data_IF_110930293166
#
_entry.id   IF_110930293166
#
_cell.length_a   1.000
_cell.length_b   1.000
_cell.length_c   1.000
_cell.angle_alpha   90.00
_cell.angle_beta   90.00
_cell.angle_gamma   90.00
#
_symmetry.space_group_name_H-M   'P 1'
#
loop_
_entity.id
_entity.type
_entity.pdbx_description
1 polymer ?
#
# COMPACT_ATOMS: atom_id res chain seq x y z
N UNK A 1 -39.88 -12.27 -21.84
CA UNK A 1 -37.85 -12.35 -21.56
C UNK A 1 -37.29 -13.63 -21.34
N UNK A 2 -36.36 -13.77 -22.26
CA UNK A 2 -36.00 -15.45 -21.78
C UNK A 2 -35.29 -15.56 -20.62
N UNK A 3 -35.91 -16.17 -19.60
CA UNK A 3 -34.62 -16.40 -18.58
C UNK A 3 -33.52 -17.13 -18.46
N UNK A 4 -32.20 -16.60 -19.26
CA UNK A 4 -31.04 -17.02 -19.51
C UNK A 4 -30.79 -18.00 -18.03
N UNK A 5 -31.26 -19.40 -18.29
CA UNK A 5 -30.63 -20.23 -17.39
C UNK A 5 -29.12 -19.86 -17.16
N UNK A 6 -28.35 -19.71 -15.84
CA UNK A 6 -27.42 -19.52 -15.62
C UNK A 6 -26.19 -20.79 -15.77
N UNK A 7 -25.67 -20.96 -16.62
CA UNK A 7 -24.52 -21.34 -17.00
C UNK A 7 -23.48 -22.17 -16.29
N UNK A 8 -23.11 -21.33 -15.73
CA UNK A 8 -21.97 -21.46 -14.15
C UNK A 8 -22.10 -22.45 -13.94
N UNK A 9 -21.24 -23.90 -13.56
CA UNK A 9 -20.92 -24.73 -12.53
C UNK A 9 -20.31 -24.58 -11.81
N UNK A 10 -20.62 -25.31 -10.71
CA UNK A 10 -19.84 -25.48 -9.33
C UNK A 10 -18.65 -26.00 -9.66
N UNK A 11 -17.49 -25.63 -8.74
CA UNK A 11 -16.04 -26.20 -8.74
C UNK A 11 -15.85 -25.94 -7.11
N UNK A 12 -15.81 -27.98 -6.84
CA UNK A 12 -15.60 -27.72 -5.13
C UNK A 12 -14.04 -27.16 -5.33
N UNK A 13 -13.08 -26.90 -3.98
CA UNK A 13 -11.84 -26.53 -3.65
C UNK A 13 -11.43 -27.71 -4.21
N UNK A 14 -10.87 -28.83 -4.27
CA UNK A 14 -10.38 -29.96 -4.40
C UNK A 14 -9.90 -30.27 -5.79
N UNK A 15 -11.08 -29.91 -6.73
CA UNK A 15 -11.10 -29.85 -8.42
C UNK A 15 -10.18 -28.78 -8.41
N UNK A 16 -10.68 -27.32 -8.12
CA UNK A 16 -9.54 -26.34 -8.00
C UNK A 16 -8.16 -26.12 -8.22
N UNK A 17 -7.92 -27.26 -7.16
CA UNK A 17 -6.11 -27.20 -6.86
C UNK A 17 -5.72 -28.50 -7.80
N UNK A 18 -6.58 -29.48 -8.55
CA UNK A 18 -5.98 -30.53 -9.34
C UNK A 18 -5.89 -29.30 -11.12
N UNK A 19 -6.84 -28.25 -11.08
CA UNK A 19 -6.62 -27.58 -11.92
C UNK A 19 -5.58 -26.50 -12.29
N UNK A 20 -5.06 -26.22 -10.76
CA UNK A 20 -3.76 -25.55 -10.35
C UNK A 20 -2.78 -26.07 -10.81
N UNK A 21 -2.73 -27.36 -10.39
CA UNK A 21 -1.52 -28.38 -10.42
C UNK A 21 -1.19 -28.93 -12.00
N UNK A 22 -2.27 -28.82 -12.71
CA UNK A 22 -2.26 -29.28 -13.90
C UNK A 22 -1.48 -28.30 -14.86
N UNK A 23 -1.18 -26.93 -14.37
CA UNK A 23 -0.72 -25.37 -15.28
C UNK A 23 -1.73 -24.68 -15.32
N UNK A 24 -1.53 -23.29 -15.16
CA UNK A 24 -2.24 -22.45 -15.11
C UNK A 24 -2.08 -21.75 -16.57
N UNK A 25 -1.84 -22.27 -17.68
CA UNK A 25 -1.79 -21.51 -19.23
C UNK A 25 -3.88 -21.54 -19.49
N UNK A 26 -4.06 -22.45 -18.99
CA UNK A 26 -5.55 -22.96 -19.25
C UNK A 26 -6.49 -22.14 -18.66
N UNK A 27 -6.28 -21.98 -17.17
CA UNK A 27 -7.00 -21.50 -16.09
C UNK A 27 -6.64 -19.92 -15.84
N UNK A 28 -8.37 -19.55 -15.83
CA UNK A 28 -8.40 -17.72 -15.79
C UNK A 28 -8.75 -17.98 -14.53
N UNK A 29 -8.03 -17.92 -13.26
CA UNK A 29 -8.80 -17.17 -12.02
C UNK A 29 -9.25 -16.04 -11.38
N UNK A 30 -10.38 -16.17 -11.04
CA UNK A 30 -10.78 -14.30 -10.76
C UNK A 30 -11.15 -14.32 -9.22
N UNK A 31 -10.60 -13.12 -8.90
CA UNK A 31 -11.21 -13.08 -7.53
C UNK A 31 -12.27 -11.85 -7.44
N UNK A 32 -13.70 -11.91 -7.22
CA UNK A 32 -14.77 -10.87 -7.28
C UNK A 32 -14.66 -10.49 -5.97
N UNK A 33 -14.06 -10.55 -4.95
CA UNK A 33 -14.26 -9.63 -3.69
C UNK A 33 -13.32 -8.23 -3.89
N UNK A 34 -14.12 -7.40 -2.72
CA UNK A 34 -13.88 -6.32 -2.79
C UNK A 34 -12.15 -6.17 -2.67
N UNK A 35 -11.39 -5.35 -3.53
CA UNK A 35 -9.87 -5.43 -3.36
C UNK A 35 -9.12 -5.28 -2.22
N UNK A 36 -9.98 -4.86 -0.84
CA UNK A 36 -9.65 -4.67 -0.03
C UNK A 36 -9.24 -6.14 0.88
N UNK A 37 -9.79 -7.19 0.58
CA UNK A 37 -9.84 -8.34 0.41
C UNK A 37 -9.16 -8.92 -0.22
N UNK A 38 -9.06 -8.87 -1.20
CA UNK A 38 -8.20 -9.45 -2.33
C UNK A 38 -6.52 -9.30 -1.83
N UNK A 39 -6.54 -7.91 -1.36
CA UNK A 39 -5.14 -7.58 -1.12
C UNK A 39 -4.53 -8.22 0.45
N UNK A 40 -5.54 -8.50 1.19
CA UNK A 40 -5.28 -9.13 2.58
C UNK A 40 -4.51 -10.40 2.18
N UNK A 41 -5.51 -11.18 1.12
CA UNK A 41 -5.11 -12.51 1.07
C UNK A 41 -6.26 -13.36 0.05
N UNK A 42 -5.77 -13.93 -1.10
CA UNK A 42 -6.61 -14.44 -2.06
C UNK A 42 -5.66 -15.61 -2.68
N UNK A 43 -6.65 -16.45 -3.12
CA UNK A 43 -6.20 -17.89 -4.10
C UNK A 43 -4.50 -17.48 -5.17
N UNK A 44 -3.34 -18.14 -5.31
CA UNK A 44 -2.60 -17.84 -5.69
C UNK A 44 -2.75 -17.62 -7.28
N UNK A 45 -2.31 -16.64 -8.20
CA UNK A 45 -2.27 -16.23 -9.28
C UNK A 45 -3.58 -15.30 -9.44
N UNK A 46 -4.53 -15.30 -8.69
CA UNK A 46 -6.08 -14.67 -9.06
C UNK A 46 -5.97 -13.44 -9.59
N UNK A 47 -6.78 -13.19 -10.27
CA UNK A 47 -6.93 -11.87 -11.10
C UNK A 47 -7.98 -11.20 -10.36
N UNK A 48 -7.75 -9.70 -9.69
CA UNK A 48 -8.96 -8.93 -8.68
C UNK A 48 -9.58 -8.19 -9.95
N UNK A 49 -10.84 -8.63 -9.81
CA UNK A 49 -12.32 -7.98 -11.03
C UNK A 49 -12.69 -7.37 -9.94
N UNK A 50 -11.98 -6.26 -9.36
CA UNK A 50 -12.57 -5.23 -8.23
C UNK A 50 -14.14 -4.72 -8.12
N UNK A 51 -14.71 -6.05 -7.22
CA UNK A 51 -16.10 -5.44 -6.79
C UNK A 51 -16.81 -4.01 -6.25
N UNK A 52 -17.25 -3.30 -7.46
CA UNK A 52 -17.39 -2.19 -6.86
C UNK A 52 -18.93 -1.60 -8.04
N UNK A 53 -19.31 -1.03 -7.07
CA UNK A 53 -20.81 -0.37 -7.53
C UNK A 53 -20.42 0.10 -9.28
N UNK A 54 -19.90 1.24 -8.97
CA UNK A 54 -19.44 1.81 -10.48
C UNK A 54 -19.18 0.77 -11.45
N UNK A 55 -18.28 -0.37 -10.98
CA UNK A 55 -18.01 -1.15 -12.62
C UNK A 55 -18.89 -2.30 -12.52
N UNK A 56 -19.81 -2.73 -11.83
CA UNK A 56 -21.11 -3.34 -11.90
C UNK A 56 -21.56 -2.54 -12.91
N UNK A 57 -22.07 -1.15 -12.90
CA UNK A 57 -23.01 -0.29 -13.84
C UNK A 57 -22.24 -0.26 -14.82
N UNK A 58 -20.54 -0.72 -15.34
CA UNK A 58 -20.37 -0.01 -16.32
C UNK A 58 -20.18 -1.35 -17.22
N UNK A 59 -20.29 -2.53 -16.49
CA UNK A 59 -20.45 -3.73 -17.47
C UNK A 59 -22.20 -4.16 -17.78
N UNK A 60 -23.03 -3.87 -16.88
CA UNK A 60 -24.08 -3.86 -16.83
C UNK A 60 -24.45 -2.74 -18.59
N UNK A 61 -23.87 -1.91 -18.64
CA UNK A 61 -24.14 -1.31 -19.37
C UNK A 61 -23.22 -1.60 -20.61
N UNK A 62 -22.69 -2.27 -20.38
CA UNK A 62 -21.46 -2.73 -21.36
C UNK A 62 -20.40 -1.25 -22.32
N UNK A 63 -20.16 -0.89 -21.12
CA UNK A 63 -19.26 0.40 -20.91
C UNK A 63 -17.53 0.15 -21.07
N UNK A 64 -17.53 -1.15 -20.86
CA UNK A 64 -16.48 -2.17 -20.25
C UNK A 64 -16.39 -3.33 -21.04
N UNK A 65 -15.63 -3.85 -21.34
CA UNK A 65 -15.93 -5.62 -21.96
C UNK A 65 -15.04 -6.07 -20.65
N UNK A 66 -15.89 -7.37 -20.64
CA UNK A 66 -14.98 -8.24 -19.86
C UNK A 66 -13.67 -8.95 -19.61
N UNK A 67 -13.31 -9.00 -21.27
CA UNK A 67 -12.12 -9.50 -21.70
C UNK A 67 -11.02 -8.21 -21.44
N UNK A 68 -11.35 -7.18 -21.76
CA UNK A 68 -10.50 -5.61 -21.58
C UNK A 68 -10.21 -4.90 -20.08
N UNK A 69 -11.15 -5.65 -19.19
CA UNK A 69 -11.13 -5.52 -17.74
C UNK A 69 -10.03 -6.70 -17.24
N UNK A 70 -10.37 -8.04 -17.66
CA UNK A 70 -9.28 -8.83 -17.36
C UNK A 70 -8.07 -8.69 -17.73
N UNK A 71 -7.73 -8.22 -18.59
CA UNK A 71 -6.32 -7.68 -19.37
C UNK A 71 -5.89 -6.67 -18.37
N UNK A 72 -6.55 -5.84 -18.46
CA UNK A 72 -5.92 -4.71 -17.46
C UNK A 72 -6.09 -4.72 -15.69
N UNK A 73 -6.90 -5.67 -15.36
CA UNK A 73 -6.40 -6.26 -13.98
C UNK A 73 -5.38 -7.59 -13.39
N UNK A 74 -4.90 -8.17 -14.81
CA UNK A 74 -3.64 -9.02 -14.63
C UNK A 74 -2.30 -7.97 -14.32
N UNK A 75 -1.74 -9.36 -13.31
CA UNK A 75 -0.10 -8.94 -13.61
C UNK A 75 0.52 -8.79 -14.60
N UNK A 76 0.70 -9.28 -15.58
CA UNK A 76 1.15 -9.26 -16.83
C UNK A 76 0.28 -9.45 -17.73
N UNK A 77 0.90 -9.52 -19.46
CA UNK A 77 0.13 -10.09 -20.41
C UNK A 77 -0.44 -11.21 -20.63
N UNK A 78 -1.44 -11.22 -20.51
CA UNK A 78 -2.86 -12.28 -20.70
C UNK A 78 -3.32 -12.12 -21.89
N UNK A 79 -3.28 -13.38 -23.20
CA UNK A 79 -3.98 -13.80 -23.92
C UNK A 79 -5.31 -14.60 -23.39
N UNK A 80 -6.17 -14.44 -23.67
CA UNK A 80 -7.76 -14.52 -23.75
C UNK A 80 -7.83 -15.77 -24.71
N UNK A 81 -8.55 -16.55 -24.18
CA UNK A 81 -9.02 -17.90 -25.45
C UNK A 81 -10.43 -17.99 -24.50
N UNK A 82 -11.59 -18.30 -25.80
CA UNK A 82 -12.50 -17.68 -25.07
C UNK A 82 -13.15 -20.24 -24.44
N UNK A 83 -11.63 -20.55 -24.98
CA UNK A 83 -11.93 -22.00 -24.52
C UNK A 83 -11.11 -22.07 -23.08
N UNK A 84 -10.28 -21.57 -22.68
CA UNK A 84 -9.81 -21.58 -21.16
C UNK A 84 -11.10 -21.81 -20.16
N UNK A 85 -10.68 -22.42 -19.18
CA UNK A 85 -11.95 -22.60 -17.64
C UNK A 85 -11.50 -21.39 -17.18
N UNK A 86 -12.83 -20.84 -16.61
CA UNK A 86 -12.98 -19.83 -15.99
C UNK A 86 -13.12 -20.45 -14.45
N UNK A 87 -12.76 -19.82 -13.29
CA UNK A 87 -13.15 -20.01 -12.12
C UNK A 87 -13.50 -18.93 -11.78
N UNK A 88 -14.36 -18.45 -10.85
CA UNK A 88 -14.53 -16.98 -10.26
C UNK A 88 -15.19 -17.05 -8.98
N UNK A 89 -14.03 -16.71 -7.81
CA UNK A 89 -14.33 -17.26 -6.25
C UNK A 89 -14.67 -15.60 -6.17
N UNK A 90 -16.11 -15.67 -4.95
CA UNK A 90 -16.37 -14.75 -3.92
C UNK A 90 -15.82 -14.84 -2.46
N UNK A 91 -16.20 -14.44 -1.54
CA UNK A 91 -16.06 -14.25 0.06
C UNK A 91 -16.60 -16.23 0.29
N UNK A 92 -17.58 -16.81 0.34
CA UNK A 92 -18.14 -17.46 1.23
C UNK A 92 -19.50 -18.25 0.40
N UNK A 93 -19.78 -18.32 -1.34
CA UNK A 93 -21.04 -18.17 -1.83
C UNK A 93 -20.76 -19.90 -2.26
N UNK A 94 -21.78 -20.41 -2.14
CA UNK A 94 -22.07 -22.35 -2.23
C UNK A 94 -22.57 -22.49 -3.10
N UNK A 95 -23.83 -21.84 -3.76
CA UNK A 95 -24.44 -22.01 -4.99
C UNK A 95 -24.76 -20.98 -5.69
N UNK A 96 -24.93 -20.74 -6.69
CA UNK A 96 -25.48 -19.88 -7.79
C UNK A 96 -27.00 -19.46 -7.85
N UNK A 97 -27.83 -20.27 -7.35
CA UNK A 97 -29.27 -20.19 -7.16
C UNK A 97 -28.97 -19.14 -5.67
N UNK A 98 -28.21 -19.37 -4.76
CA UNK A 98 -28.38 -18.02 -3.48
C UNK A 98 -27.86 -16.65 -4.02
N UNK A 99 -27.27 -16.32 -4.95
CA UNK A 99 -27.27 -15.09 -5.84
C UNK A 99 -28.14 -14.29 -5.94
N UNK A 100 -28.46 -12.78 -5.54
CA UNK A 100 -29.17 -11.92 -5.73
C UNK A 100 -29.04 -11.58 -7.24
N UNK A 101 -30.00 -11.64 -8.07
CA UNK A 101 -30.34 -10.99 -9.66
C UNK A 101 -29.32 -9.61 -9.80
N UNK A 102 -29.50 -9.28 -9.03
CA UNK A 102 -28.65 -7.44 -9.07
C UNK A 102 -27.54 -7.62 -8.16
N UNK A 103 -26.72 -8.80 -7.60
CA UNK A 103 -25.36 -8.73 -7.27
C UNK A 103 -24.36 -8.33 -8.35
N UNK A 104 -23.10 -8.13 -7.82
CA UNK A 104 -22.18 -7.49 -8.69
C UNK A 104 -21.83 -8.97 -9.31
N UNK A 105 -21.86 -10.20 -9.07
CA UNK A 105 -21.27 -11.75 -8.82
C UNK A 105 -21.83 -12.24 -10.47
N UNK A 106 -23.40 -12.41 -10.26
CA UNK A 106 -24.56 -12.56 -11.06
C UNK A 106 -24.33 -11.69 -12.11
N UNK A 107 -23.72 -10.97 -12.47
CA UNK A 107 -23.64 -9.44 -13.24
C UNK A 107 -22.38 -9.91 -14.07
N UNK A 108 -21.22 -10.64 -13.66
CA UNK A 108 -19.65 -11.00 -13.94
C UNK A 108 -19.62 -12.14 -14.51
N UNK A 109 -20.73 -13.57 -14.04
CA UNK A 109 -20.99 -14.46 -14.15
C UNK A 109 -21.53 -14.12 -15.85
N UNK A 110 -22.63 -13.86 -15.85
CA UNK A 110 -23.64 -13.46 -17.18
C UNK A 110 -22.67 -12.86 -17.91
N UNK A 111 -21.64 -11.97 -17.93
CA UNK A 111 -20.92 -11.73 -18.99
C UNK A 111 -19.53 -12.74 -19.30
N UNK A 112 -19.14 -13.23 -18.26
CA UNK A 112 -18.17 -14.45 -18.91
C UNK A 112 -18.06 -15.48 -19.44
N UNK A 113 -19.44 -15.99 -18.94
CA UNK A 113 -20.64 -17.12 -19.60
C UNK A 113 -21.20 -16.45 -21.73
N UNK A 114 -20.78 -15.22 -21.31
CA UNK A 114 -20.99 -14.51 -23.26
C UNK A 114 -19.63 -14.89 -24.01
N UNK A 115 -18.60 -14.99 -23.43
CA UNK A 115 -17.11 -14.74 -24.26
C UNK A 115 -16.30 -16.30 -23.98
N UNK A 116 -16.77 -16.87 -22.64
CA UNK A 116 -15.86 -18.40 -22.30
C UNK A 116 -17.17 -19.58 -22.64
N UNK A 117 -16.81 -20.93 -22.79
CA UNK A 117 -17.11 -21.49 -22.56
C UNK A 117 -17.25 -22.79 -21.79
N UNK A 118 -16.35 -22.11 -20.52
CA UNK A 118 -16.22 -22.71 -19.44
C UNK A 118 -16.08 -21.81 -18.60
N UNK A 119 -17.01 -21.85 -17.55
CA UNK A 119 -17.32 -20.77 -16.36
C UNK A 119 -17.94 -21.41 -15.29
N UNK A 120 -17.12 -21.77 -13.96
CA UNK A 120 -17.17 -21.79 -12.86
C UNK A 120 -17.64 -20.82 -11.49
N UNK A 121 -18.25 -21.64 -10.80
CA UNK A 121 -18.30 -20.51 -9.32
C UNK A 121 -17.77 -21.58 -8.11
N UNK A 122 -16.55 -21.30 -7.73
CA UNK A 122 -16.25 -21.92 -6.35
C UNK A 122 -16.95 -22.19 -5.20
N UNK A 123 -17.33 -23.20 -5.01
CA UNK A 123 -18.24 -23.09 -3.77
C UNK A 123 -17.58 -23.25 -2.61
N UNK A 124 -18.38 -22.23 -1.63
CA UNK A 124 -17.45 -22.35 -0.31
C UNK A 124 -16.73 -20.84 -0.60
N UNK A 125 -16.46 -20.69 -1.93
CA UNK A 125 -15.64 -19.13 -1.92
C UNK A 125 -14.23 -19.24 -1.47
N UNK A 126 -13.10 -17.82 -0.96
CA UNK A 126 -12.19 -18.09 -0.29
C UNK A 126 -12.27 -18.41 1.45
N UNK A 127 -13.50 -18.63 1.99
CA UNK A 127 -13.38 -18.47 3.29
C UNK A 127 -13.34 -19.95 2.99
N UNK A 128 -14.03 -21.19 2.66
CA UNK A 128 -13.56 -22.32 2.66
C UNK A 128 -12.58 -22.97 1.95
N UNK A 129 -12.26 -22.33 0.47
CA UNK A 129 -10.92 -22.88 0.20
C UNK A 129 -9.68 -22.47 0.52
N UNK A 130 -9.89 -21.34 1.34
CA UNK A 130 -8.46 -20.75 2.01
C UNK A 130 -8.46 -21.78 3.90
N UNK A 131 -9.13 -22.51 3.75
CA UNK A 131 -9.47 -23.03 5.18
C UNK A 131 -8.84 -24.49 5.32
N UNK A 132 -9.32 -25.19 3.40
CA UNK A 132 -8.40 -26.17 3.23
C UNK A 132 -7.31 -26.36 2.47
N UNK A 133 -7.31 -25.04 1.86
CA UNK A 133 -5.56 -25.15 0.78
C UNK A 133 -5.22 -23.63 0.91
N UNK A 134 -4.81 -23.58 2.30
CA UNK A 134 -4.06 -22.02 3.05
C UNK A 134 -2.44 -21.98 2.53
N UNK A 135 -1.80 -23.32 1.86
CA UNK A 135 -1.07 -23.00 1.36
C UNK A 135 -0.82 -22.40 -0.39
N UNK A 136 -1.91 -22.54 -0.80
CA UNK A 136 -2.47 -22.17 -2.27
C UNK A 136 -2.96 -20.63 -2.20
N UNK A 137 -2.94 -19.84 -1.33
CA UNK A 137 -3.45 -18.20 -1.19
C UNK A 137 -2.19 -17.42 -0.69
N UNK A 138 -1.88 -16.47 -1.99
CA UNK A 138 -1.06 -15.10 -1.72
C UNK A 138 -1.48 -14.49 -0.48
N UNK A 139 -0.77 -14.14 0.46
CA UNK A 139 -1.02 -12.99 1.87
C UNK A 139 -1.12 -13.79 3.02
N UNK A 140 -1.62 -15.40 2.27
CA UNK A 140 -2.32 -16.50 3.85
C UNK A 140 -0.94 -16.60 4.43
N UNK A 141 0.14 -16.40 5.24
CA UNK A 141 1.18 -17.37 5.43
C UNK A 141 0.74 -18.49 6.36
N UNK A 142 1.24 -19.79 5.50
CA UNK A 142 0.88 -21.02 5.69
C UNK A 142 2.72 -21.17 6.52
N UNK A 143 2.21 -21.81 7.69
CA UNK A 143 3.64 -22.57 8.50
C UNK A 143 4.09 -23.96 8.07
N UNK A 144 5.17 -24.05 7.23
CA UNK A 144 5.84 -24.81 6.66
C UNK A 144 7.21 -24.73 6.82
N UNK A 145 7.67 -25.83 8.03
CA UNK A 145 8.70 -25.77 8.79
C UNK A 145 10.47 -26.47 8.22
N UNK A 146 10.58 -25.69 8.03
CA UNK A 146 12.28 -25.78 7.72
C UNK A 146 12.71 -24.65 7.44
N UNK A 147 14.20 -23.77 8.13
CA UNK A 147 15.41 -24.88 8.68
C UNK A 147 15.37 -23.52 10.02
N UNK A 148 16.59 -24.82 11.02
CA UNK A 148 16.53 -24.01 12.62
C UNK A 148 17.57 -22.63 12.20
N UNK A 149 17.17 -21.51 12.45
CA UNK A 149 17.61 -20.22 13.12
C UNK A 149 16.83 -19.12 13.29
N UNK A 150 15.93 -18.68 14.70
CA UNK A 150 15.51 -17.54 15.06
C UNK A 150 13.69 -17.17 14.03
N UNK A 151 12.82 -17.12 14.69
CA UNK A 151 11.47 -17.13 14.37
C UNK A 151 11.20 -15.72 14.23
N UNK A 152 10.66 -15.11 12.96
CA UNK A 152 9.89 -14.01 12.37
C UNK A 152 8.43 -14.95 12.62
N UNK A 153 7.78 -14.88 13.54
CA UNK A 153 6.21 -15.32 14.28
C UNK A 153 5.34 -14.27 12.93
N UNK A 154 4.44 -15.00 12.89
CA UNK A 154 3.20 -13.75 12.31
C UNK A 154 2.60 -12.70 13.30
N UNK A 155 3.28 -11.83 13.08
CA UNK A 155 3.15 -10.72 13.93
C UNK A 155 1.32 -10.31 13.87
N UNK A 156 0.89 -10.97 15.32
CA UNK A 156 -0.58 -10.11 15.77
C UNK A 156 0.20 -9.21 16.49
N UNK A 157 -0.17 -8.17 16.28
CA UNK A 157 0.47 -6.93 16.94
C UNK A 157 -0.04 -7.04 18.13
N UNK A 158 0.70 -7.75 19.24
CA UNK A 158 0.24 -7.82 20.39
C UNK A 158 0.21 -6.61 21.25
N UNK A 159 -0.26 -5.05 20.88
CA UNK A 159 0.37 -3.47 21.62
C UNK A 159 0.02 -2.91 20.44
N UNK A 160 0.86 -1.61 20.63
CA UNK A 160 1.20 -0.69 20.19
C UNK A 160 2.66 -0.86 19.66
N UNK A 161 2.98 -0.56 18.46
CA UNK A 161 4.05 -0.49 17.90
C UNK A 161 5.28 0.41 17.75
N UNK A 162 6.47 0.23 18.68
CA UNK A 162 7.38 1.11 18.68
C UNK A 162 8.23 2.05 17.60
N UNK A 163 7.69 3.16 17.32
CA UNK A 163 8.04 3.03 16.13
C UNK A 163 9.86 3.92 16.50
N UNK A 164 9.73 4.61 17.46
CA UNK A 164 11.53 5.05 18.08
C UNK A 164 11.12 5.23 19.61
N UNK A 165 12.21 5.74 19.84
CA UNK A 165 11.92 5.64 21.76
C UNK A 165 10.64 6.32 22.28
N UNK A 166 10.49 7.44 21.86
CA UNK A 166 9.30 8.22 22.71
C UNK A 166 8.29 7.80 21.72
N UNK A 167 8.00 7.13 20.58
CA UNK A 167 6.76 7.71 19.84
C UNK A 167 6.51 6.08 19.49
N UNK A 168 5.53 5.26 19.75
CA UNK A 168 4.20 4.81 19.46
C UNK A 168 3.10 4.63 18.45
N UNK A 169 2.81 3.43 17.66
CA UNK A 169 2.13 3.31 16.93
C UNK A 169 0.64 2.71 17.40
N UNK A 170 -0.13 2.58 16.94
CA UNK A 170 -1.34 1.71 17.24
C UNK A 170 -2.58 1.76 17.63
N UNK A 171 -3.38 1.34 17.56
CA UNK A 171 -5.38 1.27 17.92
C UNK A 171 -6.13 1.72 18.70
N UNK A 172 -7.48 1.54 18.64
CA UNK A 172 -8.27 2.01 20.20
C UNK A 172 -8.15 1.25 21.22
N UNK A 173 -7.63 -0.28 20.64
CA UNK A 173 -7.89 -1.63 21.90
C UNK A 173 -6.29 -1.10 22.83
N UNK A 174 -5.22 -0.63 21.73
CA UNK A 174 -4.18 -0.43 22.11
C UNK A 174 -4.34 0.71 23.67
N UNK A 175 -4.47 1.64 23.24
CA UNK A 175 -4.65 3.15 23.80
C UNK A 175 -6.00 2.63 25.64
N UNK A 176 -6.92 1.88 24.94
CA UNK A 176 -7.71 1.72 26.40
C UNK A 176 -7.26 0.28 27.06
N UNK A 177 -5.83 0.04 27.06
CA UNK A 177 -5.39 -1.17 28.00
C UNK A 177 -4.00 -0.52 28.70
N UNK A 178 -4.79 -0.11 30.01
CA UNK A 178 -3.97 0.72 31.28
C UNK A 178 -2.93 -0.22 31.28
N UNK A 179 -3.26 -1.01 31.88
CA UNK A 179 -1.30 -1.99 31.99
C UNK A 179 -0.68 -1.75 31.23
N UNK A 180 -1.02 -1.78 29.81
CA UNK A 180 0.55 -1.84 28.30
C UNK A 180 0.23 -0.87 28.53
N UNK A 181 -0.36 0.43 28.72
CA UNK A 181 0.23 1.71 28.66
C UNK A 181 1.26 2.10 29.67
N UNK A 182 1.00 1.52 30.71
CA UNK A 182 2.17 1.61 31.98
C UNK A 182 2.95 0.98 31.95
N UNK A 183 3.36 -0.62 31.39
CA UNK A 183 4.42 -0.92 30.73
C UNK A 183 5.59 0.04 29.73
N UNK A 184 4.43 0.64 28.53
CA UNK A 184 5.06 1.22 28.04
C UNK A 184 6.11 2.25 28.23
N UNK A 185 5.27 2.85 29.21
CA UNK A 185 5.90 4.32 29.93
C UNK A 185 5.02 5.21 28.89
N UNK A 186 3.77 4.78 28.38
CA UNK A 186 3.44 6.05 27.39
C UNK A 186 2.56 7.05 28.50
N UNK A 187 2.77 7.85 28.37
CA UNK A 187 2.56 9.35 29.07
C UNK A 187 1.65 10.22 28.33
N UNK A 188 1.56 10.48 27.07
CA UNK A 188 0.59 10.87 26.08
C UNK A 188 0.31 10.12 24.74
N UNK A 189 -0.84 10.78 24.10
CA UNK A 189 -1.88 9.93 23.56
C UNK A 189 -2.10 11.22 22.62
N UNK A 190 -1.96 10.70 21.24
CA UNK A 190 -2.77 11.22 20.22
C UNK A 190 -3.50 10.50 19.68
N UNK A 191 -4.98 11.18 19.15
CA UNK A 191 -5.82 10.25 18.97
C UNK A 191 -6.14 10.85 17.71
N UNK A 192 -6.41 10.13 16.28
CA UNK A 192 -6.43 10.59 15.53
C UNK A 192 -7.83 9.98 14.77
N UNK A 193 -8.73 10.44 15.50
CA UNK A 193 -10.21 9.87 15.05
C UNK A 193 -11.25 11.26 15.51
N UNK A 194 -12.68 10.89 15.35
CA UNK A 194 -13.43 11.52 15.66
C UNK A 194 -14.22 10.48 16.83
N UNK A 195 -14.22 9.40 16.64
CA UNK A 195 -15.19 8.55 17.09
C UNK A 195 -14.28 7.75 18.62
N UNK A 196 -13.27 7.68 18.56
CA UNK A 196 -12.18 7.20 19.45
C UNK A 196 -12.38 8.04 21.10
N UNK A 197 -12.40 7.23 22.25
CA UNK A 197 -12.41 8.01 23.43
C UNK A 197 -11.11 8.44 23.81
N UNK A 198 -11.10 9.65 24.69
CA UNK A 198 -9.66 9.93 25.43
C UNK A 198 -9.70 8.66 26.32
N UNK A 199 -8.68 7.88 26.97
CA UNK A 199 -8.49 7.42 28.05
C UNK A 199 -8.99 8.11 29.16
N UNK A 200 -9.39 7.84 30.69
CA UNK A 200 -9.70 8.76 31.27
C UNK A 200 -8.13 8.66 32.47
N UNK A 201 -7.10 7.91 32.26
CA UNK A 201 -6.15 7.79 33.41
C UNK A 201 -5.11 8.57 32.32
N UNK A 202 -5.01 9.52 31.00
CA UNK A 202 -4.70 10.33 30.64
C UNK A 202 -4.51 11.93 30.68
N UNK A 203 -4.15 12.71 31.13
CA UNK A 203 -4.16 14.09 31.81
C UNK A 203 -4.54 15.27 30.37
N UNK A 204 -5.89 15.80 30.45
CA UNK A 204 -5.87 16.88 28.78
C UNK A 204 -4.64 17.26 28.35
N UNK A 205 -3.68 17.95 29.17
CA UNK A 205 -2.35 18.83 29.06
C UNK A 205 -1.57 17.73 28.24
N UNK A 206 -2.01 16.12 28.71
CA UNK A 206 -0.85 15.18 27.48
C UNK A 206 -1.79 14.62 26.51
N UNK A 207 -3.06 15.27 26.32
CA UNK A 207 -3.78 14.60 25.15
C UNK A 207 -3.96 15.46 23.58
N UNK A 208 -4.18 14.82 22.42
CA UNK A 208 -4.58 15.81 21.45
C UNK A 208 -5.16 14.81 20.39
N UNK A 209 -6.77 15.62 20.48
CA UNK A 209 -7.31 14.84 19.23
C UNK A 209 -7.33 15.99 17.76
N UNK A 210 -6.82 14.66 16.96
CA UNK A 210 -7.29 14.98 15.11
C UNK A 210 -8.03 14.68 14.67
N UNK A 211 -9.83 15.57 14.51
CA UNK A 211 -10.48 14.59 14.34
C UNK A 211 -10.87 14.40 12.85
N UNK A 212 -10.35 13.68 12.21
CA UNK A 212 -10.63 12.91 11.00
C UNK A 212 -11.11 11.40 10.63
N UNK A 213 -11.47 11.48 9.79
CA UNK A 213 -11.90 10.54 9.04
C UNK A 213 -11.42 9.64 8.17
N UNK A 214 -11.83 8.46 8.05
CA UNK A 214 -10.35 8.05 7.04
C UNK A 214 -11.12 7.93 5.91
N UNK A 215 -11.15 8.76 4.72
CA UNK A 215 -11.65 8.66 3.29
C UNK A 215 -11.05 9.53 2.65
N UNK A 216 -11.47 9.26 1.42
CA UNK A 216 -10.33 9.82 0.15
C UNK A 216 -11.40 11.39 0.31
N UNK A 217 -11.60 12.26 0.74
CA UNK A 217 -11.68 13.03 0.61
C UNK A 217 -11.80 14.10 2.40
N UNK A 218 -10.91 13.62 3.28
CA UNK A 218 -10.41 14.09 4.05
C UNK A 218 -9.45 14.85 4.29
N UNK A 219 -8.83 15.68 5.27
CA UNK A 219 -7.62 17.01 5.06
C UNK A 219 -7.19 16.34 6.42
N UNK A 220 -5.90 16.01 6.21
CA UNK A 220 -5.06 15.63 7.48
C UNK A 220 -3.90 16.25 7.44
N UNK A 221 -3.47 16.45 6.14
CA UNK A 221 -2.39 17.91 5.89
C UNK A 221 -2.06 19.20 6.99
N UNK A 222 -3.15 19.79 7.03
CA UNK A 222 -3.03 21.00 7.63
C UNK A 222 -3.37 20.82 9.41
N UNK A 223 -3.29 19.38 9.85
CA UNK A 223 -2.85 18.76 11.12
C UNK A 223 -1.57 17.84 11.49
N UNK A 224 -0.87 17.69 10.49
CA UNK A 224 0.74 17.63 10.23
C UNK A 224 1.24 18.42 11.43
N UNK A 225 1.97 19.41 10.99
CA UNK A 225 2.69 20.22 11.82
C UNK A 225 2.30 20.27 13.58
N UNK A 226 1.07 20.64 14.30
CA UNK A 226 0.68 20.52 15.04
C UNK A 226 0.96 19.04 15.84
N UNK A 227 0.71 18.08 14.75
CA UNK A 227 1.09 16.61 15.29
C UNK A 227 2.34 16.47 15.55
N UNK A 228 3.56 16.78 14.70
CA UNK A 228 4.77 16.92 14.77
C UNK A 228 5.13 17.26 15.97
N UNK A 229 4.31 18.90 16.66
CA UNK A 229 4.91 19.94 17.75
C UNK A 229 4.56 19.01 18.87
N UNK A 230 3.19 18.50 18.60
CA UNK A 230 2.81 17.67 20.40
C UNK A 230 3.72 16.72 20.55
N UNK A 231 4.29 15.84 19.46
CA UNK A 231 5.27 14.68 19.71
C UNK A 231 6.54 14.77 20.28
N UNK A 232 7.51 16.48 19.48
CA UNK A 232 8.20 17.17 20.29
C UNK A 232 8.07 17.36 21.30
N UNK A 233 6.96 18.18 21.70
CA UNK A 233 6.64 18.94 23.30
C UNK A 233 6.50 17.63 24.37
N UNK A 234 6.31 16.44 24.04
CA UNK A 234 5.93 15.01 24.81
C UNK A 234 7.53 14.43 24.80
N UNK A 235 8.47 13.89 23.84
CA UNK A 235 9.64 13.80 23.96
C UNK A 235 10.47 14.91 24.91
N UNK A 236 10.64 16.22 24.50
CA UNK A 236 10.97 17.05 25.19
C UNK A 236 11.19 17.04 26.86
N UNK A 237 9.57 16.39 27.01
CA UNK A 237 9.35 16.46 28.44
C UNK A 237 9.87 14.88 28.65
N UNK A 238 10.64 14.13 27.78
CA UNK A 238 11.06 12.85 28.60
C UNK A 238 9.95 11.97 28.14
N UNK A 239 8.51 12.25 27.95
CA UNK A 239 7.29 11.54 27.65
C UNK A 239 7.34 10.91 26.26
N UNK A 240 6.38 9.55 26.56
CA UNK A 240 6.36 8.70 25.08
C UNK A 240 4.89 9.04 24.55
N UNK A 241 4.84 9.19 23.46
CA UNK A 241 3.30 9.30 22.64
C UNK A 241 2.99 7.81 21.96
N UNK A 242 1.73 7.92 22.15
CA UNK A 242 0.70 6.68 21.67
C UNK A 242 0.21 7.24 20.34
N UNK A 243 0.61 7.55 19.48
CA UNK A 243 -0.08 7.67 17.99
C UNK A 243 -1.24 7.02 17.74
N UNK A 244 -2.21 6.96 17.88
CA UNK A 244 -3.50 6.36 17.01
C UNK A 244 -4.46 6.71 16.79
N UNK A 245 -5.02 5.41 16.15
CA UNK A 245 -6.62 6.00 15.41
C UNK A 245 -7.80 4.71 15.90
N UNK A 246 -9.04 4.36 14.91
CA UNK A 246 -9.49 3.46 15.22
C UNK A 246 -8.28 1.71 15.36
N UNK A 247 -8.31 1.10 13.75
CA UNK A 247 -7.34 0.41 13.57
C UNK A 247 -5.72 0.25 13.62
N UNK A 248 -5.18 1.72 13.71
CA UNK A 248 -3.44 1.91 13.29
C UNK A 248 -3.20 1.36 12.66
N UNK A 249 -3.83 1.48 11.49
CA UNK A 249 -3.35 0.97 9.64
C UNK A 249 -3.48 2.40 8.88
N UNK A 250 -4.24 3.38 8.94
CA UNK A 250 -4.22 4.34 7.91
C UNK A 250 -3.84 5.73 8.59
N UNK A 251 -4.93 6.68 9.21
CA UNK A 251 -4.56 7.85 9.96
C UNK A 251 -3.85 8.06 10.60
N UNK A 252 -3.66 7.29 11.90
CA UNK A 252 -2.59 7.15 13.00
C UNK A 252 -0.80 6.73 12.21
N UNK A 253 -0.64 5.88 11.42
CA UNK A 253 0.38 5.67 10.31
C UNK A 253 0.68 6.59 9.59
N UNK A 254 -0.30 7.47 8.98
CA UNK A 254 -0.04 8.58 8.24
C UNK A 254 0.42 9.78 9.10
N UNK A 255 0.07 10.12 10.26
CA UNK A 255 0.75 11.11 11.23
C UNK A 255 2.25 10.17 11.96
N UNK A 256 1.88 9.61 11.82
CA UNK A 256 3.62 8.62 12.23
C UNK A 256 4.67 8.79 11.20
N UNK A 257 4.45 8.44 9.80
CA UNK A 257 5.08 8.90 8.65
C UNK A 257 5.42 10.20 8.41
N UNK A 258 4.44 11.07 8.82
CA UNK A 258 4.92 12.37 8.64
C UNK A 258 5.53 12.86 9.35
N UNK A 259 5.65 12.41 10.70
CA UNK A 259 6.56 12.84 11.53
C UNK A 259 7.86 12.08 11.34
N UNK A 260 8.59 11.16 11.13
CA UNK A 260 9.44 10.71 10.61
C UNK A 260 10.30 11.32 9.36
N UNK A 261 9.27 11.49 8.18
CA UNK A 261 10.03 12.51 7.78
C UNK A 261 10.40 13.46 8.06
N UNK A 262 9.69 14.43 8.84
CA UNK A 262 9.86 15.85 9.35
C UNK A 262 11.10 15.72 9.99
N UNK A 263 11.33 14.46 11.12
CA UNK A 263 12.40 14.59 12.13
C UNK A 263 13.55 13.47 11.77
N UNK A 264 13.50 12.83 10.40
CA UNK A 264 14.80 11.89 10.20
C UNK A 264 15.38 12.57 8.86
N UNK A 265 14.80 13.71 8.27
CA UNK A 265 15.07 13.88 6.99
C UNK A 265 14.75 12.74 6.10
N UNK A 266 13.64 12.26 5.79
CA UNK A 266 13.08 10.89 5.31
C UNK A 266 12.27 11.70 4.28
N UNK A 267 12.56 10.95 2.61
CA UNK A 267 11.70 10.86 1.85
C UNK A 267 10.16 10.11 2.49
N UNK A 268 9.03 10.62 1.43
CA UNK A 268 7.70 9.44 1.89
C UNK A 268 8.23 8.46 1.54
N UNK A 269 8.81 7.46 0.82
CA UNK A 269 9.10 6.39 0.33
C UNK A 269 9.87 5.81 1.71
N UNK A 270 10.98 6.27 1.85
CA UNK A 270 12.18 5.80 3.30
C UNK A 270 11.19 5.67 4.45
N UNK A 271 10.25 6.95 4.51
CA UNK A 271 9.69 6.69 5.79
C UNK A 271 8.62 5.59 5.93
N UNK A 272 7.64 6.21 4.88
CA UNK A 272 6.73 4.70 4.49
C UNK A 272 7.56 3.63 5.09
N UNK A 273 8.32 2.63 4.10
CA UNK A 273 8.93 1.58 4.29
C UNK A 273 10.00 1.59 6.05
N UNK A 274 10.20 2.77 6.39
CA UNK A 274 10.56 2.74 8.44
C UNK A 274 9.29 2.25 9.20
N UNK A 275 8.42 2.98 8.77
CA UNK A 275 7.70 2.75 9.56
C UNK A 275 6.54 1.20 9.49
N UNK A 276 6.31 1.03 8.24
CA UNK A 276 5.63 -0.78 7.47
C UNK A 276 6.68 -1.95 8.10
N UNK A 277 8.22 -1.88 7.97
CA UNK A 277 8.72 -2.72 8.49
C UNK A 277 8.64 -2.95 10.19
N UNK A 278 8.18 -2.11 10.88
CA UNK A 278 7.53 -1.89 12.06
C UNK A 278 6.14 -2.55 12.11
N UNK A 279 5.45 -1.92 11.62
CA UNK A 279 4.02 -2.47 11.80
C UNK A 279 3.49 -2.96 10.12
N UNK A 280 4.30 -3.74 10.03
CA UNK A 280 3.63 -4.69 8.50
C UNK A 280 2.09 -4.23 8.06
N UNK A 281 1.00 -3.60 8.68
CA UNK A 281 -0.30 -3.94 9.15
C UNK A 281 -0.73 -2.22 8.53
N UNK A 282 0.36 -1.29 8.40
CA UNK A 282 -0.01 -0.40 7.86
C UNK A 282 -0.67 -0.03 6.50
N UNK A 283 -1.27 0.52 6.38
CA UNK A 283 -2.36 1.18 5.21
C UNK A 283 -2.88 2.23 5.02
N UNK A 284 -1.78 3.67 4.94
CA UNK A 284 -2.29 4.85 4.65
C UNK A 284 -3.39 4.70 2.93
N UNK A 285 -4.61 5.56 2.92
CA UNK A 285 -5.36 5.21 1.78
C UNK A 285 -4.58 6.28 1.12
N UNK A 286 -5.00 6.33 -0.66
CA UNK A 286 -4.59 7.12 -1.44
C UNK A 286 -3.92 8.41 -1.08
N UNK A 287 -5.79 9.58 -0.66
CA UNK A 287 -5.68 10.39 -0.12
C UNK A 287 -4.83 10.99 0.97
N UNK A 288 -4.09 10.45 2.11
CA UNK A 288 -3.71 10.31 2.26
C UNK A 288 -2.34 11.24 2.04
N UNK A 289 -1.25 9.93 1.52
CA UNK A 289 -0.06 9.36 0.33
C UNK A 289 -0.04 10.55 -0.32
N UNK A 290 -0.83 10.91 -0.92
CA UNK A 290 -0.82 12.33 -1.76
C UNK A 290 -0.86 13.59 -0.98
N UNK A 291 -1.64 13.72 0.29
CA UNK A 291 -1.38 14.71 1.49
C UNK A 291 0.44 14.17 1.86
N UNK A 292 0.48 13.54 1.94
CA UNK A 292 2.09 13.26 2.77
C UNK A 292 3.06 13.43 1.27
N UNK A 293 2.72 13.58 -0.33
CA UNK A 293 3.59 13.74 -0.38
C UNK A 293 3.61 15.32 -1.09
N UNK A 294 2.61 16.13 -0.06
CA UNK A 294 3.04 17.70 -0.35
C UNK A 294 3.06 17.84 0.32
N UNK A 295 3.29 17.43 1.94
CA UNK A 295 3.93 17.54 3.26
C UNK A 295 5.65 17.37 2.88
N UNK A 296 6.15 16.09 2.32
CA UNK A 296 7.32 16.49 1.65
C UNK A 296 8.24 17.24 0.82
N UNK A 297 7.40 18.02 -0.20
CA UNK A 297 7.10 19.03 -1.19
C UNK A 297 7.38 20.30 0.59
N UNK A 298 6.29 20.43 0.94
CA UNK A 298 6.51 21.22 2.37
C UNK A 298 8.25 21.58 3.39
N UNK A 299 8.12 20.42 3.55
CA UNK A 299 9.14 20.39 3.79
C UNK A 299 10.61 20.92 3.58
N UNK A 300 10.51 20.06 2.29
CA UNK A 300 11.83 20.72 1.32
C UNK A 300 12.53 22.06 0.81
N UNK A 301 10.85 22.59 0.98
CA UNK A 301 10.82 24.16 0.72
C UNK A 301 11.31 24.98 2.06
N UNK A 302 11.17 24.47 3.25
CA UNK A 302 11.42 25.11 4.63
C UNK A 302 12.69 24.48 5.06
N UNK A 303 13.31 23.65 4.45
CA UNK A 303 14.74 23.37 4.92
C UNK A 303 16.22 24.34 4.34
N UNK A 304 15.36 25.39 3.40
CA UNK A 304 16.22 26.19 2.94
C UNK A 304 16.67 27.10 3.85
N UNK A 305 16.68 26.92 5.39
CA UNK A 305 17.22 28.09 6.40
C UNK A 305 18.03 26.69 7.83
N UNK A 306 18.90 27.43 7.82
CA UNK A 306 19.59 26.20 9.18
C UNK A 306 18.92 26.29 10.35
N UNK A 307 18.64 25.24 10.59
CA UNK A 307 18.25 24.84 11.95
C UNK A 307 18.20 23.23 12.26
N UNK A 308 19.30 22.88 12.80
CA UNK A 308 19.16 21.73 13.78
C UNK A 308 19.46 20.34 12.60
N UNK A 309 20.37 19.93 12.19
CA UNK A 309 20.82 18.78 12.17
C UNK A 309 20.63 17.65 13.26
N UNK A 310 19.77 16.89 13.53
CA UNK A 310 19.93 15.91 14.14
C UNK A 310 20.66 14.73 14.27
N UNK A 311 21.21 14.12 15.11
CA UNK A 311 22.87 13.45 15.51
C UNK A 311 22.50 11.76 14.72
N UNK A 312 21.17 11.52 13.86
CA UNK A 312 21.10 10.33 13.73
C UNK A 312 21.60 9.87 12.22
N UNK A 313 21.82 10.92 11.52
CA UNK A 313 22.64 10.73 9.68
C UNK A 313 24.09 9.94 10.28
N UNK A 314 24.94 9.78 11.61
CA UNK A 314 25.93 9.45 11.83
C UNK A 314 25.96 7.68 11.60
N UNK A 315 24.99 7.06 12.13
CA UNK A 315 25.02 5.52 12.71
C UNK A 315 24.41 5.00 11.31
N UNK A 316 24.21 5.32 10.16
CA UNK A 316 23.60 4.61 9.06
C UNK A 316 25.14 4.79 7.89
N UNK A 317 25.90 5.41 8.38
CA UNK A 317 26.94 5.34 6.82
C UNK A 317 28.36 4.30 7.73
N UNK A 318 28.54 4.11 8.73
CA UNK A 318 29.49 3.29 9.53
C UNK A 318 29.14 1.83 8.92
N UNK A 319 27.86 1.21 9.67
CA UNK A 319 27.61 0.02 8.69
C UNK A 319 27.59 0.01 7.32
N UNK A 320 27.59 0.82 6.30
CA UNK A 320 27.42 0.58 5.33
C UNK A 320 29.35 0.35 4.39
N UNK A 321 30.12 0.50 5.31
CA UNK A 321 31.34 1.06 4.94
C UNK A 321 32.21 -0.77 5.71
N UNK A 322 31.69 -1.43 6.58
CA UNK A 322 32.35 -2.32 7.01
C UNK A 322 31.81 -3.71 6.40
N UNK A 323 30.77 -3.30 5.13
CA UNK A 323 30.17 -4.97 4.79
C UNK A 323 30.60 -5.53 3.36
N UNK A 324 31.77 -4.46 2.80
CA UNK A 324 32.20 -4.92 1.30
C UNK A 324 33.54 -5.33 1.21
N UNK A 325 34.42 -5.59 2.57
CA UNK A 325 35.90 -5.95 2.14
C UNK A 325 36.17 -6.91 2.83
N UNK A 326 35.04 -8.50 2.81
CA UNK A 326 35.20 -9.52 3.12
C UNK A 326 34.91 -10.89 2.33
N UNK A 327 34.87 -10.92 0.95
CA UNK A 327 35.50 -11.92 -0.07
C UNK A 327 36.14 -11.84 -0.63
N UNK A 328 37.56 -12.13 -0.24
CA UNK A 328 38.82 -12.72 -0.86
C UNK A 328 39.80 -13.18 0.41
N UNK A 329 40.41 -14.52 -0.23
CA UNK A 329 41.79 -15.01 0.43
C UNK A 329 41.56 -15.85 1.87
N UNK A 330 41.84 -17.28 1.45
CA UNK A 330 41.96 -18.39 2.49
C UNK A 330 43.87 -18.49 2.99
N UNK A 331 44.14 -18.71 4.08
CA UNK A 331 44.98 -19.56 4.78
C UNK A 331 46.55 -19.23 4.65
N UNK A 332 47.58 -19.29 5.13
CA UNK A 332 47.87 -18.66 5.79
C UNK A 332 49.71 -18.41 5.85
N UNK A 333 50.32 -17.47 6.38
CA UNK A 333 51.87 -17.28 6.61
C UNK A 333 51.93 -17.09 7.47
N UNK A 334 52.52 -17.42 8.88
CA UNK A 334 53.17 -16.79 9.77
C UNK A 334 53.89 -15.29 10.56
N UNK A 335 54.06 -14.79 11.09
CA UNK A 335 54.36 -14.01 12.34
C UNK A 335 55.40 -12.83 12.21
N UNK A 336 55.73 -11.89 12.82
CA UNK A 336 56.27 -11.29 13.58
C UNK A 336 57.19 -9.79 12.91
N UNK A 337 57.25 -9.05 13.92
CA UNK A 337 58.40 -7.74 13.96
C UNK A 337 57.22 -6.62 13.42
N UNK A 338 56.93 -5.21 14.09
CA UNK A 338 57.49 -5.12 14.93
C UNK A 338 58.45 -3.88 14.96
N UNK A 339 58.16 -2.42 14.02
CA UNK A 339 59.04 -1.84 15.07
C UNK A 339 58.96 -0.28 14.34
N UNK A 340 58.68 0.73 14.89
CA UNK A 340 58.78 2.07 15.30
C UNK A 340 59.23 2.83 13.93
N UNK A 341 58.36 3.63 13.50
CA UNK A 341 58.59 5.42 13.15
C UNK A 341 60.23 6.16 13.65
N UNK A 342 60.95 6.77 13.13
CA UNK A 342 61.04 7.92 13.10
C UNK A 342 62.35 8.70 12.04
N UNK A 343 62.67 9.76 11.31
CA UNK A 343 63.02 10.78 10.80
C UNK A 343 64.23 9.86 10.05
N UNK A 344 64.96 11.04 8.92
CA UNK A 344 64.65 11.84 8.67
C UNK A 344 65.48 12.42 7.14
N UNK A 345 64.90 13.36 6.63
CA UNK A 345 66.17 14.21 5.83
C UNK A 345 66.70 13.60 4.77
N UNK A 346 67.32 13.88 3.32
CA UNK A 346 66.73 15.38 2.81
C UNK A 346 67.12 15.32 1.27
N UNK A 347 67.14 16.63 0.68
CA UNK A 347 67.88 16.95 -0.54
C UNK A 347 67.51 15.87 -2.14
N UNK A 348 66.53 16.11 -3.28
CA UNK A 348 67.29 17.06 -4.14
C UNK A 348 68.29 16.07 -5.16
N UNK A 349 67.90 15.55 -6.09
CA UNK A 349 68.01 16.02 -7.46
C UNK A 349 67.21 15.86 -8.75
N UNK A 350 66.74 16.16 -9.58
CA UNK A 350 66.36 16.00 -11.08
C UNK A 350 67.77 16.13 -12.01
N UNK A 351 67.83 16.33 -12.95
CA UNK A 351 67.09 15.40 -14.27
C UNK A 351 67.96 14.61 -15.38
N UNK A 352 67.31 13.97 -16.25
CA UNK A 352 67.77 14.07 -17.55
C UNK A 352 66.54 13.28 -18.48
N UNK A 353 65.90 13.80 -19.36
CA UNK A 353 65.90 13.36 -21.11
C UNK A 353 67.36 13.30 -21.31
N UNK A 354 67.55 13.04 -22.36
CA UNK A 354 66.41 12.65 -24.14
C UNK A 354 66.55 11.07 -24.15
N UNK A 355 65.76 10.82 -25.57
CA UNK A 355 65.27 11.43 -26.53
C UNK A 355 64.00 10.77 -26.98
N UNK A 356 63.14 10.81 -28.36
CA UNK A 356 63.63 11.15 -29.75
C UNK A 356 63.08 10.15 -30.47
N UNK A 357 62.33 11.21 -31.37
CA UNK A 357 61.45 10.07 -32.71
C UNK A 357 60.32 10.24 -33.27
N UNK A 358 60.00 11.47 -34.37
CA UNK A 358 59.07 11.68 -34.97
C UNK A 358 57.91 10.37 -36.06
N UNK A 359 56.58 10.25 -35.37
CA UNK A 359 55.99 9.49 -36.94
C UNK A 359 54.27 10.13 -36.74
N UNK A 360 53.98 10.05 -37.76
CA UNK A 360 52.31 9.95 -38.31
C UNK A 360 52.63 9.85 -39.71
N UNK A 361 52.31 9.24 -40.48
CA UNK A 361 50.41 9.27 -39.84
C UNK A 361 49.46 8.49 -39.96
N UNK A 362 48.16 8.93 -40.02
CA UNK A 362 46.96 7.91 -40.74
C UNK A 362 45.82 6.84 -40.58
N UNK A 363 44.88 6.73 -40.27
CA UNK A 363 43.72 6.39 -39.03
C UNK A 363 43.50 4.77 -39.38
N UNK A 364 42.93 4.28 -38.37
CA UNK A 364 41.74 2.76 -38.55
C UNK A 364 40.72 3.15 -37.19
N UNK A 365 39.93 2.25 -38.05
CA UNK A 365 38.35 2.31 -37.44
C UNK A 365 38.53 0.83 -36.10
N UNK A 366 37.55 0.73 -35.45
CA UNK A 366 36.32 0.89 -35.30
C UNK A 366 35.45 0.63 -33.94
N UNK A 367 34.71 1.63 -33.08
CA UNK A 367 33.83 0.87 -31.93
C UNK A 367 32.49 1.47 -31.97
N UNK A 368 31.27 0.98 -31.69
CA UNK A 368 29.63 1.36 -32.20
C UNK A 368 29.26 1.85 -30.55
N UNK A 369 29.29 3.33 -30.47
CA UNK A 369 28.39 3.16 -29.31
C UNK A 369 27.32 4.95 -30.00
N UNK A 370 27.19 5.11 -30.97
CA UNK A 370 26.20 6.27 -31.81
C UNK A 370 24.88 5.70 -32.68
N UNK A 371 24.42 4.21 -32.26
CA UNK A 371 23.33 3.40 -32.98
C UNK A 371 22.13 3.16 -32.40
N UNK A 372 22.15 4.10 -30.59
CA UNK A 372 21.23 3.61 -29.61
C UNK A 372 20.28 4.50 -29.39
N UNK A 373 19.96 5.40 -30.07
CA UNK A 373 18.91 6.54 -29.90
C UNK A 373 18.21 7.20 -31.23
N UNK A 374 18.09 6.42 -32.25
CA UNK A 374 16.97 6.67 -33.24
C UNK A 374 15.49 5.08 -32.97
N UNK A 375 15.28 4.34 -31.64
CA UNK A 375 14.49 3.71 -31.69
C UNK A 375 13.22 3.38 -31.12
N UNK A 376 12.70 4.51 -30.53
CA UNK A 376 11.81 4.82 -29.90
C UNK A 376 10.51 5.60 -30.55
N UNK A 377 9.95 4.93 -31.94
CA UNK A 377 9.16 5.80 -32.09
C UNK A 377 7.37 5.37 -31.77
N UNK A 378 6.71 5.82 -30.84
CA UNK A 378 5.79 5.30 -30.06
C UNK A 378 4.34 5.65 -31.10
N UNK A 379 4.00 4.75 -31.60
CA UNK A 379 2.92 4.44 -32.29
C UNK A 379 1.61 5.72 -31.79
N UNK A 380 1.09 6.80 -32.88
CA UNK A 380 0.24 7.18 -32.38
C UNK A 380 -0.87 6.70 -31.87
N UNK A 381 -1.45 5.62 -32.39
CA UNK A 381 -2.55 4.80 -31.81
C UNK A 381 -2.72 4.45 -30.43
N UNK A 382 -2.05 4.33 -29.44
CA UNK A 382 -1.85 4.12 -28.61
C UNK A 382 -2.23 5.12 -27.97
N UNK A 383 -1.99 6.42 -28.30
CA UNK A 383 -2.70 7.75 -27.52
C UNK A 383 -4.21 8.09 -27.65
N UNK A 384 -5.00 7.54 -29.02
CA UNK A 384 -5.87 7.62 -29.28
C UNK A 384 -6.99 6.78 -27.92
N UNK A 385 -6.27 5.52 -27.58
CA UNK A 385 -7.22 4.63 -26.77
C UNK A 385 -7.03 5.01 -25.50
N UNK A 386 -5.81 5.76 -25.00
CA UNK A 386 -5.93 6.15 -23.46
C UNK A 386 -6.26 7.56 -23.20
N UNK A 387 -6.89 8.33 -24.58
CA UNK A 387 -8.08 9.36 -24.33
C UNK A 387 -9.38 8.48 -24.15
N UNK A 388 -9.85 7.78 -25.16
CA UNK A 388 -10.75 7.23 -25.27
C UNK A 388 -11.34 6.98 -23.71
N UNK A 389 -10.38 6.22 -23.10
CA UNK A 389 -10.75 5.98 -21.72
C UNK A 389 -10.96 6.81 -20.73
N UNK A 390 -9.98 8.26 -21.02
CA UNK A 390 -10.16 9.12 -19.68
C UNK A 390 -10.96 9.61 -20.52
N UNK A 391 -11.59 10.11 -21.39
CA UNK A 391 -12.90 10.49 -21.47
C UNK A 391 -14.02 10.10 -21.02
N UNK A 392 -14.31 8.66 -20.51
CA UNK A 392 -14.90 8.10 -19.98
C UNK A 392 -14.81 7.87 -18.39
N UNK A 393 -13.93 8.65 -18.02
CA UNK A 393 -13.76 9.11 -16.68
C UNK A 393 -14.31 10.86 -16.58
N UNK A 394 -14.00 11.38 -17.45
CA UNK A 394 -14.59 12.65 -17.03
C UNK A 394 -15.93 13.00 -16.33
N UNK A 395 -16.08 13.62 -15.46
CA UNK A 395 -17.66 14.06 -14.90
C UNK A 395 -17.73 15.07 -15.25
N UNK A 396 -18.46 15.46 -16.20
CA UNK A 396 -19.44 16.77 -16.60
C UNK A 396 -20.28 17.35 -15.43
N UNK A 397 -19.88 17.70 -14.65
CA UNK A 397 -20.79 18.51 -13.35
C UNK A 397 -21.18 20.10 -14.18
N UNK A 398 -22.17 19.57 -14.72
CA UNK A 398 -23.22 20.95 -14.73
C UNK A 398 -23.96 21.68 -13.55
N UNK A 399 -23.12 22.46 -12.96
CA UNK A 399 -23.64 23.58 -11.72
C UNK A 399 -25.26 24.08 -12.35
N UNK A 400 -26.47 23.48 -11.60
CA UNK A 400 -27.35 23.80 -11.24
C UNK A 400 -27.38 25.20 -10.59
N UNK A 401 -27.24 26.18 -10.90
CA UNK A 401 -27.52 27.19 -9.54
C UNK A 401 -29.28 27.14 -9.43
N UNK A 402 -29.38 27.58 -7.78
CA UNK A 402 -30.50 27.50 -7.49
C UNK A 402 -30.63 29.37 -6.67
N UNK A 403 -31.55 29.75 -7.92
CA UNK A 403 -31.68 31.12 -6.90
C UNK A 403 -32.67 30.79 -6.46
N UNK A 404 -32.33 31.84 -4.79
CA UNK A 404 -33.59 32.09 -4.08
C UNK A 404 -34.51 33.13 -4.44
N UNK A 405 -35.92 33.02 -3.62
CA UNK A 405 -37.22 33.45 -4.27
C UNK A 405 -38.07 32.82 -2.88
N UNK A 406 -37.87 34.40 -2.06
CA UNK A 406 -38.79 34.32 -0.59
C UNK A 406 -40.56 34.56 -0.97
N UNK A 407 -41.15 33.82 -0.21
CA UNK A 407 -42.83 34.25 0.06
C UNK A 407 -43.26 33.70 1.18
N UNK A 408 -43.78 34.74 2.22
CA UNK A 408 -44.50 34.05 3.23
C UNK A 408 -46.07 33.65 2.92
N UNK A 409 -46.77 32.94 3.05
CA UNK A 409 -48.64 33.61 3.89
C UNK A 409 -48.50 32.33 5.09
N UNK A 410 -49.34 32.71 5.78
CA UNK A 410 -50.31 32.52 7.14
C UNK A 410 -51.25 31.23 7.14
N UNK A 411 -51.82 30.79 8.24
CA UNK A 411 -52.82 30.21 8.68
C UNK A 411 -53.19 28.84 8.02
N UNK A 412 -54.46 27.96 8.44
CA UNK A 412 -55.19 28.32 9.64
C UNK A 412 -55.65 26.92 10.57
N UNK A 413 -56.14 27.00 11.68
CA UNK A 413 -56.32 26.00 12.33
C UNK A 413 -57.94 25.60 12.29
N UNK A 414 -57.78 24.19 12.23
CA UNK A 414 -59.21 23.22 13.02
C UNK A 414 -59.09 21.58 12.82
N UNK A 415 -59.30 20.76 13.17
CA UNK A 415 -60.30 20.64 14.86
C UNK A 415 -61.24 19.70 14.82
N UNK A 416 -60.76 18.96 15.73
CA UNK A 416 -61.63 17.69 16.38
C UNK A 416 -60.88 15.96 16.00
N UNK A 417 -60.74 15.53 17.11
CA UNK A 417 -61.00 14.43 18.12
C UNK A 417 -61.41 13.30 17.65
N UNK A 418 -61.38 12.24 17.89
CA UNK A 418 -61.18 11.67 19.73
C UNK A 418 -60.80 10.61 20.08
N UNK A 419 -60.82 10.21 21.55
CA UNK A 419 -60.95 8.60 21.79
C UNK A 419 -59.71 7.62 22.08
N UNK A 420 -59.11 7.97 22.95
CA UNK A 420 -59.11 6.21 23.80
C UNK A 420 -58.40 5.27 22.65
N UNK A 421 -57.62 4.02 23.59
CA UNK A 421 -57.72 3.54 25.24
C UNK A 421 -56.29 3.07 25.60
N UNK A 422 -55.99 3.00 26.52
CA UNK A 422 -55.34 2.20 27.91
C UNK A 422 -53.48 2.02 27.29
#
# INVERSE_FOLDING_TARGET
MADEMIRTQLIVAEKLVALLESGTEKLLLIDSRPFVEYNTSHILDAININCSKLMKRRLQQDKVLITELIQHSAKHKIEIDCKQEVVVYDQSSKDVTSLSSDCFLTVLLGKLEKNFSSVHLLSGGFAEFSSSFPGLCEGKSTLIPTCISQPCLPVSNTGPTRILPHLYLGCQRDVLNKELMQQNDIGYVLNASNTCPKPDFIPESHFLRVPVNDSFCEKILPWLDKSVDFIEKAKASNGRVLVHCLAGISRSATIAIAYIMKRMDMSLDEAYRFVKEKRPTISPNFNFLGQLLDFEKKIKNQSGQPGHISKLKLLHLEKSSEQVQQVLEGVPSSLSSSQLCLSAAAELLEPKAPDGGRGHPAPLEEGPLLQAINGLHVSLDKVEDSNRLKRSFSLDIKSVSYAASSSCVTASVQGFASSEDT
#
